data_IF_667570380990
#
_entry.id   IF_667570380990
#
_cell.length_a   1.000
_cell.length_b   1.000
_cell.length_c   1.000
_cell.angle_alpha   90.00
_cell.angle_beta   90.00
_cell.angle_gamma   90.00
#
_symmetry.space_group_name_H-M   'P 1'
#
loop_
_entity.id
_entity.type
_entity.pdbx_description
1 polymer ?
#
# COMPACT_ATOMS: atom_id res chain seq x y z
N UNK A 1 -38.99 -1.33 50.40
CA UNK A 1 -38.03 -1.76 49.58
C UNK A 1 -38.63 -1.84 48.19
N UNK A 2 -37.30 -0.91 47.73
CA UNK A 2 -37.13 -1.17 46.12
C UNK A 2 -35.91 -1.42 46.08
N UNK A 3 -35.50 -2.46 44.71
CA UNK A 3 -34.35 -2.75 44.73
C UNK A 3 -33.18 -1.57 43.77
N UNK A 4 -32.33 -2.02 44.38
CA UNK A 4 -30.91 -0.65 43.83
C UNK A 4 -30.35 -1.72 42.93
N UNK A 5 -30.42 -1.07 41.91
CA UNK A 5 -29.89 -2.09 40.07
C UNK A 5 -28.33 -1.13 40.43
N UNK A 6 -27.35 -1.97 41.01
CA UNK A 6 -25.81 -1.46 40.72
C UNK A 6 -25.73 -2.30 39.01
N UNK A 7 -25.62 -1.44 38.15
CA UNK A 7 -24.73 -1.60 37.18
C UNK A 7 -23.39 -1.45 37.12
N UNK A 8 -22.81 -2.63 36.75
CA UNK A 8 -21.27 -2.91 36.87
C UNK A 8 -20.99 -2.79 35.31
N UNK A 9 -20.32 -1.67 35.33
CA UNK A 9 -18.98 -1.13 33.98
C UNK A 9 -18.14 -1.94 33.73
N UNK A 10 -18.41 -3.07 33.11
CA UNK A 10 -17.23 -4.49 32.76
C UNK A 10 -16.72 -4.21 31.53
N UNK A 11 -16.00 -3.37 31.17
CA UNK A 11 -14.77 -3.45 30.02
C UNK A 11 -13.83 -2.53 30.00
N UNK A 12 -12.84 -3.06 30.73
CA UNK A 12 -12.10 -2.45 30.88
C UNK A 12 -10.73 -2.92 29.11
N UNK A 13 -10.32 -1.64 28.31
CA UNK A 13 -10.18 -1.95 27.41
C UNK A 13 -8.48 -1.87 27.89
N UNK A 14 -7.60 -2.83 27.58
CA UNK A 14 -6.49 -3.08 27.88
C UNK A 14 -5.89 -1.85 26.79
N UNK A 15 -5.28 -0.82 27.29
CA UNK A 15 -4.42 -0.29 26.50
C UNK A 15 -3.32 -0.83 25.90
N UNK A 16 -3.12 -1.21 24.77
CA UNK A 16 -1.83 -1.95 24.05
C UNK A 16 -1.08 -0.66 23.64
N UNK A 17 0.24 -0.17 24.80
CA UNK A 17 1.02 0.76 24.11
C UNK A 17 2.17 0.34 23.31
N UNK A 18 2.63 1.17 22.43
CA UNK A 18 3.76 1.45 21.49
C UNK A 18 4.91 0.30 22.07
N UNK A 19 5.46 0.35 23.32
CA UNK A 19 6.21 -0.23 23.76
C UNK A 19 6.76 -1.41 24.11
N UNK A 20 6.49 -2.51 23.87
CA UNK A 20 5.76 -3.93 23.80
C UNK A 20 6.76 -5.04 22.68
N UNK A 21 7.62 -5.35 22.40
CA UNK A 21 7.91 -6.21 21.49
C UNK A 21 6.80 -7.24 21.23
N UNK A 22 6.58 -7.90 19.81
CA UNK A 22 5.13 -7.90 18.99
C UNK A 22 4.79 -9.35 19.56
N UNK A 23 3.57 -9.10 19.92
CA UNK A 23 2.74 -10.01 20.13
C UNK A 23 2.32 -10.85 18.60
N UNK A 24 3.22 -11.66 18.49
CA UNK A 24 2.97 -12.81 17.62
C UNK A 24 1.39 -13.64 17.55
N UNK A 25 0.65 -11.86 17.04
CA UNK A 25 -0.85 -13.50 16.58
C UNK A 25 -0.42 -13.48 14.83
N UNK A 26 -0.70 -14.80 14.79
CA UNK A 26 -1.03 -15.03 13.26
C UNK A 26 -2.26 -14.44 13.47
N UNK A 27 -2.65 -13.49 13.09
CA UNK A 27 -3.68 -12.48 11.99
C UNK A 27 -3.38 -12.65 11.10
N UNK A 28 -4.48 -13.45 9.94
CA UNK A 28 -4.05 -13.28 8.49
C UNK A 28 -4.24 -11.57 8.02
N UNK A 29 -2.95 -11.33 8.26
CA UNK A 29 -2.81 -9.43 7.75
C UNK A 29 -2.82 -9.66 6.43
N UNK A 30 -3.70 -9.04 6.03
CA UNK A 30 -3.64 -8.09 4.36
C UNK A 30 -2.42 -7.76 3.48
N UNK A 31 -1.65 -8.74 2.77
CA UNK A 31 -0.45 -8.12 2.16
C UNK A 31 -0.51 -8.43 0.62
N UNK A 32 0.06 -7.32 0.05
CA UNK A 32 -0.43 -7.17 -1.26
C UNK A 32 1.71 -8.45 -1.54
N UNK A 33 1.61 -9.44 -2.49
CA UNK A 33 2.10 -10.22 -2.95
C UNK A 33 1.97 -10.37 -4.31
N UNK A 34 3.52 -10.31 -5.04
CA UNK A 34 3.77 -10.17 -6.62
C UNK A 34 2.80 -11.99 -7.24
N UNK A 35 2.38 -11.92 -7.96
CA UNK A 35 1.36 -12.64 -8.88
C UNK A 35 2.68 -13.85 -9.49
N UNK A 36 3.62 -13.57 -9.49
CA UNK A 36 4.66 -14.23 -10.03
C UNK A 36 5.28 -15.45 -7.99
N UNK A 37 5.00 -15.07 -7.24
CA UNK A 37 5.20 -15.78 -5.62
C UNK A 37 6.89 -15.04 -5.28
N UNK A 38 6.79 -14.92 -4.26
CA UNK A 38 8.04 -15.07 -3.21
C UNK A 38 8.16 -15.32 -2.51
N UNK A 39 9.21 -15.93 -1.36
CA UNK A 39 9.49 -16.46 -0.62
C UNK A 39 8.96 -16.05 0.69
N UNK A 40 8.24 -16.25 1.63
CA UNK A 40 7.54 -15.52 2.30
C UNK A 40 8.35 -14.35 3.77
N UNK A 41 9.79 -14.93 3.71
CA UNK A 41 10.42 -14.23 4.51
C UNK A 41 10.98 -12.85 3.53
N UNK A 42 11.13 -12.68 2.43
CA UNK A 42 11.54 -11.34 1.35
C UNK A 42 9.97 -10.46 2.00
N UNK A 43 10.40 -9.45 2.70
CA UNK A 43 9.33 -8.20 2.84
C UNK A 43 9.76 -7.34 1.43
N UNK A 44 10.96 -6.96 1.38
CA UNK A 44 10.69 -5.56 0.05
C UNK A 44 12.07 -6.37 -0.75
N UNK A 45 11.40 -5.89 -2.58
CA UNK A 45 12.40 -6.30 -3.55
C UNK A 45 12.27 -5.71 -4.80
N UNK A 46 12.82 -6.11 -5.78
CA UNK A 46 12.89 -5.09 -7.07
C UNK A 46 11.22 -5.96 -7.71
N UNK A 47 10.73 -4.67 -8.39
CA UNK A 47 9.39 -5.40 -8.88
C UNK A 47 8.81 -4.39 -10.19
N UNK A 48 7.97 -4.57 -10.60
CA UNK A 48 7.55 -3.88 -11.47
C UNK A 48 5.93 -3.99 -11.62
N UNK A 49 5.17 -2.80 -11.48
CA UNK A 49 4.11 -2.67 -11.45
C UNK A 49 3.22 -2.04 -12.98
N UNK A 50 2.05 -2.41 -12.93
CA UNK A 50 1.09 -2.21 -13.97
C UNK A 50 0.12 -1.64 -14.38
N UNK A 51 0.28 -0.17 -14.52
CA UNK A 51 -1.46 0.31 -15.38
C UNK A 51 -1.92 -0.54 -17.04
N UNK A 52 -2.44 -1.26 -16.41
CA UNK A 52 -3.25 -1.97 -17.57
C UNK A 52 -4.22 -1.64 -17.93
N UNK A 53 -4.65 -1.40 -19.13
CA UNK A 53 -5.89 -0.62 -19.47
C UNK A 53 -6.03 -1.14 -20.89
N UNK A 54 -7.87 -1.19 -21.49
CA UNK A 54 -8.02 -1.40 -22.19
C UNK A 54 -8.75 -0.20 -22.63
N UNK A 55 -8.83 0.57 -23.65
CA UNK A 55 -9.66 1.96 -23.84
C UNK A 55 -10.30 1.25 -24.17
N UNK A 56 -10.83 0.46 -25.02
CA UNK A 56 -12.14 -0.56 -26.21
C UNK A 56 -13.22 -0.41 -25.18
N UNK A 57 -13.02 -0.86 -23.93
CA UNK A 57 -14.15 -1.50 -23.20
C UNK A 57 -13.79 -0.67 -21.78
N UNK A 58 -13.18 0.26 -21.76
CA UNK A 58 -13.03 1.69 -20.69
C UNK A 58 -12.83 0.77 -19.62
N UNK A 59 -11.68 -0.07 -19.36
CA UNK A 59 -11.68 -1.14 -18.34
C UNK A 59 -10.22 -1.03 -17.99
N UNK A 60 -9.86 -1.10 -17.09
CA UNK A 60 -8.11 -1.89 -16.05
C UNK A 60 -8.51 -2.83 -15.37
N UNK A 61 -7.50 -2.84 -15.64
CA UNK A 61 -6.75 -4.58 -14.94
C UNK A 61 -6.05 -4.20 -12.93
N UNK A 62 -6.86 -5.11 -12.33
CA UNK A 62 -6.73 -5.00 -10.97
C UNK A 62 -6.06 -5.75 -9.97
N UNK A 63 -5.21 -5.94 -9.22
CA UNK A 63 -4.99 -7.38 -8.79
C UNK A 63 -6.04 -8.41 -8.50
N UNK A 64 -5.70 -9.76 -8.51
CA UNK A 64 -6.72 -10.80 -7.74
C UNK A 64 -6.02 -11.77 -6.37
N UNK A 65 -6.29 -10.54 -5.52
CA UNK A 65 -5.83 -10.98 -4.16
C UNK A 65 -7.30 -11.32 -3.57
N UNK A 66 -7.11 -12.56 -2.63
CA UNK A 66 -8.34 -12.97 -1.63
C UNK A 66 -9.79 -12.31 -1.92
N UNK A 67 -10.60 -12.97 -2.93
CA UNK A 67 -11.68 -12.33 -2.60
C UNK A 67 -12.03 -11.13 -2.58
N UNK A 68 -11.44 -10.04 -3.14
CA UNK A 68 -11.22 -8.73 -3.23
C UNK A 68 -11.54 -7.99 -2.10
N UNK A 69 -10.79 -8.43 -1.12
CA UNK A 69 -10.64 -7.60 0.24
C UNK A 69 -9.96 -6.62 0.01
N UNK A 70 -8.61 -6.25 -1.04
CA UNK A 70 -8.32 -5.35 -1.01
C UNK A 70 -7.77 -5.09 -2.88
N UNK A 71 -7.42 -3.98 -3.38
CA UNK A 71 -7.49 -3.71 -4.50
C UNK A 71 -6.29 -2.52 -4.80
N UNK A 72 -5.70 -3.15 -6.12
CA UNK A 72 -4.16 -2.80 -7.01
C UNK A 72 -3.73 -2.91 -7.71
N UNK A 73 -2.43 -1.98 -8.22
CA UNK A 73 -1.98 -2.41 -9.68
C UNK A 73 -1.73 -3.87 -9.30
N UNK A 74 -2.07 -4.36 -10.80
CA UNK A 74 -1.35 -6.26 -10.62
C UNK A 74 0.57 -5.44 -11.13
N UNK A 75 1.13 -6.80 -10.09
CA UNK A 75 3.21 -5.95 -10.42
C UNK A 75 3.38 -7.97 -10.27
N UNK A 76 4.56 -7.75 -10.38
CA UNK A 76 5.33 -9.04 -10.71
C UNK A 76 6.97 -8.32 -9.67
N UNK A 77 7.65 -9.63 -9.13
CA UNK A 77 8.85 -9.64 -8.57
C UNK A 77 10.03 -9.93 -10.09
N UNK A 78 11.46 -8.89 -9.80
CA UNK A 78 12.03 -8.78 -10.31
C UNK A 78 13.18 -9.42 -9.90
N UNK A 79 13.35 -11.14 -10.04
CA UNK A 79 14.10 -12.05 -10.01
C UNK A 79 15.19 -12.50 -10.67
N UNK A 80 15.13 -11.86 -12.21
CA UNK A 80 15.90 -12.37 -12.81
C UNK A 80 17.29 -11.81 -12.96
N UNK A 81 18.57 -12.14 -13.26
CA UNK A 81 19.50 -11.26 -13.51
C UNK A 81 19.57 -11.54 -14.91
N UNK A 82 20.30 -10.18 -15.47
CA UNK A 82 20.76 -10.23 -17.02
C UNK A 82 19.82 -9.63 -17.52
N UNK A 83 18.42 -9.42 -17.24
CA UNK A 83 17.48 -8.61 -18.34
C UNK A 83 17.55 -7.37 -17.93
N UNK A 84 17.12 -6.48 -19.06
CA UNK A 84 17.10 -4.84 -18.88
C UNK A 84 15.53 -5.05 -18.23
N UNK A 85 15.04 -3.82 -17.52
CA UNK A 85 13.67 -3.73 -17.11
C UNK A 85 12.35 -3.56 -18.17
N UNK A 86 12.75 -3.08 -19.39
CA UNK A 86 11.81 -3.23 -20.57
C UNK A 86 11.08 -4.74 -20.90
N UNK A 87 12.72 -5.81 -20.97
CA UNK A 87 12.13 -6.73 -21.29
C UNK A 87 11.51 -7.30 -19.70
N UNK A 88 11.94 -7.22 -18.69
CA UNK A 88 11.19 -7.96 -17.71
C UNK A 88 9.85 -7.57 -17.24
N UNK A 89 9.70 -6.05 -18.29
CA UNK A 89 8.31 -5.71 -18.08
C UNK A 89 7.42 -6.26 -19.31
N UNK A 90 7.77 -6.55 -20.58
CA UNK A 90 6.98 -6.95 -21.26
C UNK A 90 7.03 -8.52 -21.12
N UNK A 91 8.00 -9.35 -20.39
CA UNK A 91 7.43 -10.31 -19.96
C UNK A 91 6.81 -10.72 -18.87
N UNK A 92 6.53 -9.75 -17.82
CA UNK A 92 5.69 -9.88 -16.88
C UNK A 92 4.11 -9.62 -17.26
N UNK A 93 3.91 -8.63 -18.58
CA UNK A 93 2.83 -8.35 -18.90
C UNK A 93 2.50 -9.94 -19.50
N UNK A 94 3.09 -10.20 -20.44
CA UNK A 94 2.27 -11.93 -20.84
C UNK A 94 2.60 -12.79 -19.66
N UNK A 95 3.29 -12.93 -18.66
CA UNK A 95 2.92 -13.32 -17.60
C UNK A 95 1.55 -13.42 -16.81
N UNK A 96 1.03 -11.96 -16.81
CA UNK A 96 -0.15 -11.81 -15.98
C UNK A 96 -1.74 -11.79 -17.09
N UNK A 97 -1.61 -11.81 -18.20
CA UNK A 97 -2.43 -11.83 -19.54
C UNK A 97 -2.28 -13.08 -19.82
N UNK A 98 -1.44 -14.13 -19.50
CA UNK A 98 -1.37 -15.31 -20.14
C UNK A 98 -1.86 -16.77 -19.32
N UNK A 99 -2.59 -17.43 -19.83
CA UNK A 99 -3.24 -18.88 -18.67
C UNK A 99 -2.10 -19.54 -18.49
N UNK A 100 -1.65 -20.07 -17.39
CA UNK A 100 -0.54 -20.28 -16.90
C UNK A 100 -0.65 -22.02 -17.22
N UNK A 101 -1.55 -22.09 -18.79
CA UNK A 101 -1.25 -23.58 -19.03
C UNK A 101 -0.17 -24.46 -19.79
N UNK A 102 0.52 -25.49 -19.31
CA UNK A 102 2.06 -25.50 -19.75
C UNK A 102 2.74 -25.91 -21.16
N UNK A 103 1.72 -25.27 -22.14
CA UNK A 103 1.51 -25.46 -23.47
C UNK A 103 2.35 -23.56 -23.86
N UNK A 104 3.27 -23.21 -22.94
CA UNK A 104 3.54 -21.58 -22.94
C UNK A 104 4.49 -20.86 -24.50
N UNK A 105 5.28 -22.11 -24.93
CA UNK A 105 5.84 -21.65 -26.99
C UNK A 105 4.88 -21.48 -27.78
N UNK A 106 3.55 -22.52 -27.63
CA UNK A 106 2.94 -22.55 -28.94
C UNK A 106 2.10 -21.46 -29.02
N UNK A 107 1.62 -20.44 -28.09
CA UNK A 107 0.69 -19.74 -27.47
C UNK A 107 1.47 -17.81 -27.56
N UNK A 108 2.18 -17.92 -27.68
CA UNK A 108 2.83 -15.91 -27.60
C UNK A 108 2.13 -15.74 -29.03
N UNK A 109 1.49 -16.25 -30.03
CA UNK A 109 0.72 -16.22 -30.75
C UNK A 109 -0.53 -15.38 -30.39
N UNK A 110 -1.13 -15.75 -29.53
CA UNK A 110 -2.20 -15.60 -28.45
C UNK A 110 -2.95 -14.62 -27.28
N UNK A 111 -1.61 -13.54 -27.29
CA UNK A 111 -1.89 -12.24 -26.30
C UNK A 111 -2.01 -11.33 -27.43
N UNK A 112 -3.05 -10.79 -26.73
CA UNK A 112 -3.79 -9.33 -26.74
C UNK A 112 -2.85 -8.39 -27.77
N UNK A 113 -2.41 -7.69 -28.69
CA UNK A 113 -1.10 -6.78 -28.99
C UNK A 113 -1.02 -5.70 -27.96
N UNK A 114 -0.10 -5.23 -27.47
CA UNK A 114 0.23 -4.33 -26.09
C UNK A 114 1.92 -3.57 -26.61
N UNK A 115 1.61 -2.30 -25.81
CA UNK A 115 2.58 -1.62 -25.70
C UNK A 115 3.16 -1.35 -24.44
N UNK A 116 4.51 -1.59 -23.82
CA UNK A 116 4.82 -1.24 -22.56
C UNK A 116 5.27 -0.30 -21.95
N UNK A 117 4.80 1.06 -21.72
CA UNK A 117 5.92 2.40 -21.75
C UNK A 117 5.78 2.74 -20.00
N UNK A 118 7.35 3.12 -19.96
CA UNK A 118 7.86 3.87 -18.63
C UNK A 118 6.69 4.24 -18.42
N UNK A 119 6.45 4.63 -16.98
CA UNK A 119 5.08 5.36 -16.05
C UNK A 119 5.96 6.02 -15.04
N UNK A 120 6.37 5.43 -14.16
CA UNK A 120 7.02 5.91 -12.90
C UNK A 120 8.02 4.86 -12.65
N UNK A 121 9.13 5.74 -12.32
CA UNK A 121 10.68 5.31 -11.41
C UNK A 121 10.39 5.17 -9.99
N UNK A 122 10.43 4.61 -9.53
CA UNK A 122 10.26 4.68 -7.83
C UNK A 122 11.65 3.91 -7.59
N UNK A 123 12.54 4.60 -6.45
CA UNK A 123 13.63 4.48 -5.84
C UNK A 123 13.12 4.41 -4.04
N UNK A 124 13.72 3.44 -3.19
CA UNK A 124 12.77 3.24 -2.31
C UNK A 124 14.40 3.05 -1.54
N UNK A 125 15.36 4.12 -0.56
CA UNK A 125 15.88 3.72 0.29
C UNK A 125 15.39 3.13 1.39
N UNK A 126 15.88 2.04 2.16
CA UNK A 126 16.23 1.05 3.34
C UNK A 126 17.50 1.46 4.11
N UNK A 127 17.22 1.18 5.29
CA UNK A 127 18.60 1.27 6.39
C UNK A 127 19.71 0.36 5.57
N UNK A 128 21.06 0.79 6.04
CA UNK A 128 22.14 0.52 5.67
C UNK A 128 22.42 0.56 4.18
N UNK A 129 22.08 1.89 3.90
CA UNK A 129 21.73 2.10 2.31
C UNK A 129 21.74 1.24 1.11
N UNK A 130 20.49 0.27 1.69
CA UNK A 130 20.16 -0.62 0.54
C UNK A 130 18.81 -0.08 -0.05
N UNK A 131 19.05 -0.21 -1.65
CA UNK A 131 17.70 0.59 -2.30
C UNK A 131 16.94 -0.66 -3.23
N UNK A 132 15.79 -0.51 -2.88
CA UNK A 132 14.78 -1.34 -3.78
C UNK A 132 13.80 -0.66 -4.68
N UNK A 133 13.79 -0.74 -5.84
CA UNK A 133 13.09 -0.01 -7.54
C UNK A 133 11.53 -0.62 -7.29
N UNK A 134 10.92 -0.11 -7.74
CA UNK A 134 9.32 -0.23 -8.04
C UNK A 134 9.56 0.46 -9.64
N UNK A 135 9.41 -0.54 -10.58
CA UNK A 135 9.38 0.41 -12.09
C UNK A 135 7.93 0.51 -12.31
N UNK A 136 6.68 1.08 -12.19
CA UNK A 136 5.60 1.39 -13.05
C UNK A 136 5.64 1.80 -14.50
N UNK A 137 4.84 0.48 -15.40
CA UNK A 137 4.66 0.92 -16.86
C UNK A 137 2.81 0.57 -17.12
N UNK A 138 2.90 1.93 -17.88
CA UNK A 138 1.95 1.89 -18.40
C UNK A 138 1.51 1.03 -19.77
N UNK A 139 0.57 0.13 -19.75
CA UNK A 139 0.39 -0.70 -20.59
C UNK A 139 -1.10 -0.57 -21.56
N UNK A 140 -1.41 -0.45 -22.71
CA UNK A 140 -2.21 -0.37 -23.13
C UNK A 140 -2.35 -1.70 -23.85
N UNK A 141 -3.78 -2.36 -24.13
CA UNK A 141 -4.13 -4.01 -24.22
C UNK A 141 -4.95 -3.37 -25.12
N UNK A 142 -5.04 -3.80 -26.44
CA UNK A 142 -5.44 -3.62 -28.17
C UNK A 142 -6.49 -5.23 -27.84
N UNK A 143 -7.50 -4.86 -28.47
CA UNK A 143 -7.80 -6.00 -28.85
C UNK A 143 -7.12 -6.81 -30.03
N UNK A 144 -7.43 -7.81 -29.97
CA UNK A 144 -7.05 -8.73 -31.30
C UNK A 144 -8.71 -9.48 -31.91
N UNK A 145 -8.70 -9.60 -33.18
CA UNK A 145 -9.45 -10.44 -33.82
C UNK A 145 -9.62 -12.03 -33.21
N UNK A 146 -8.35 -11.80 -32.96
CA UNK A 146 -8.20 -13.62 -32.80
C UNK A 146 -8.45 -13.99 -30.87
N UNK A 147 -8.64 -13.03 -30.14
CA UNK A 147 -8.80 -13.25 -28.62
C UNK A 147 -9.65 -11.80 -27.87
N UNK A 148 -10.56 -12.14 -27.27
CA UNK A 148 -11.02 -10.64 -26.21
C UNK A 148 -10.04 -10.68 -25.31
N UNK A 149 -9.66 -9.00 -25.36
CA UNK A 149 -9.35 -8.79 -24.31
C UNK A 149 -9.59 -8.21 -23.03
N UNK A 150 -9.03 -8.13 -21.98
CA UNK A 150 -10.30 -8.05 -20.86
C UNK A 150 -10.57 -8.87 -20.40
N UNK A 151 -10.13 -10.20 -20.17
CA UNK A 151 -10.70 -11.28 -19.91
C UNK A 151 -10.02 -11.45 -18.17
N UNK A 152 -10.89 -11.71 -17.51
CA UNK A 152 -10.67 -12.08 -16.00
C UNK A 152 -9.65 -13.35 -16.05
N UNK A 153 -8.46 -13.36 -14.94
CA UNK A 153 -7.83 -14.52 -14.84
C UNK A 153 -7.40 -14.86 -13.18
N UNK A 154 -7.00 -15.89 -12.50
CA UNK A 154 -6.09 -15.78 -11.47
C UNK A 154 -5.57 -14.83 -10.83
N UNK A 155 -4.75 -14.46 -11.55
CA UNK A 155 -3.90 -12.74 -11.09
C UNK A 155 -4.67 -11.73 -11.41
N UNK A 156 -5.05 -11.23 -12.07
CA UNK A 156 -5.86 -10.36 -11.95
C UNK A 156 -7.44 -9.91 -12.91
N UNK A 157 -8.06 -8.96 -12.15
CA UNK A 157 -9.54 -8.68 -12.92
C UNK A 157 -9.88 -7.24 -13.31
N UNK A 158 -10.54 -7.36 -14.70
CA UNK A 158 -10.63 -6.11 -15.32
C UNK A 158 -12.63 -5.68 -14.25
N UNK A 159 -12.21 -4.06 -13.76
CA UNK A 159 -12.94 -3.09 -13.56
C UNK A 159 -12.99 -1.82 -14.31
N UNK A 160 -14.44 -0.97 -14.43
CA UNK A 160 -14.37 -0.75 -15.68
C UNK A 160 -13.67 0.79 -14.60
N UNK A 161 -13.39 1.72 -15.82
CA UNK A 161 -12.71 2.47 -15.17
C UNK A 161 -13.64 4.17 -13.95
N UNK A 162 -14.68 3.88 -14.49
CA UNK A 162 -15.91 4.90 -13.75
C UNK A 162 -16.32 4.15 -12.54
N UNK A 163 -15.61 2.74 -11.80
CA UNK A 163 -15.89 2.64 -10.65
C UNK A 163 -14.46 2.60 -9.53
N UNK A 164 -12.87 3.40 -10.41
CA UNK A 164 -12.32 3.60 -9.87
C UNK A 164 -12.53 4.36 -8.73
N UNK A 165 -13.35 5.83 -8.87
CA UNK A 165 -13.21 6.92 -7.67
C UNK A 165 -14.50 6.10 -6.24
N UNK A 166 -14.86 5.16 -6.55
CA UNK A 166 -15.52 4.56 -5.65
C UNK A 166 -15.01 3.52 -4.84
N UNK A 167 -14.16 3.29 -5.97
CA UNK A 167 -13.03 1.81 -4.66
C UNK A 167 -12.58 2.32 -3.16
N UNK A 168 -13.41 2.21 -2.12
CA UNK A 168 -12.63 1.87 -0.58
C UNK A 168 -11.88 1.21 -0.50
N UNK A 169 -11.51 -0.31 -1.03
CA UNK A 169 -10.82 -1.11 -0.54
C UNK A 169 -9.48 -1.02 -1.19
N UNK A 170 -8.96 0.33 -1.67
CA UNK A 170 -7.26 0.22 -2.09
C UNK A 170 -6.83 -0.10 -1.40
N UNK A 171 -5.23 -0.49 -1.85
CA UNK A 171 -3.89 -0.56 -1.56
C UNK A 171 -3.33 0.49 -1.58
N UNK A 172 -3.33 2.13 -1.23
CA UNK A 172 -2.22 3.05 -1.38
C UNK A 172 -2.75 3.68 -2.46
N UNK A 173 -2.57 5.21 -3.10
CA UNK A 173 -2.88 5.78 -3.85
C UNK A 173 -3.17 5.63 -5.34
N UNK A 174 -1.96 4.90 -5.94
CA UNK A 174 -1.61 4.97 -6.91
C UNK A 174 -2.38 4.31 -7.85
N UNK A 175 -3.34 3.35 -8.20
CA UNK A 175 -4.03 2.97 -8.93
C UNK A 175 -5.24 4.35 -8.95
N UNK A 176 -5.55 5.42 -8.29
CA UNK A 176 -6.65 6.62 -8.43
C UNK A 176 -5.38 7.45 -8.79
N UNK A 177 -4.12 7.48 -8.55
CA UNK A 177 -3.34 8.78 -9.15
C UNK A 177 -2.84 8.45 -10.37
N UNK A 178 -2.79 7.15 -10.85
CA UNK A 178 -1.80 6.90 -12.00
C UNK A 178 -3.65 6.92 -12.84
N UNK A 179 -4.39 6.25 -12.88
CA UNK A 179 -5.86 6.50 -13.58
C UNK A 179 -5.99 8.30 -13.97
N UNK A 180 -5.80 9.10 -13.09
CA UNK A 180 -5.52 10.67 -13.49
C UNK A 180 -4.52 10.85 -14.28
N UNK A 181 -3.72 10.05 -14.81
CA UNK A 181 -2.38 10.82 -15.21
C UNK A 181 -2.24 10.16 -16.59
N UNK A 182 -3.73 9.26 -17.18
CA UNK A 182 -3.52 8.68 -18.58
C UNK A 182 -4.08 9.97 -19.73
N UNK A 183 -3.94 11.09 -19.34
CA UNK A 183 -4.34 12.20 -19.97
C UNK A 183 -3.14 13.38 -20.11
N UNK A 184 -2.46 12.76 -18.92
CA UNK A 184 -1.32 13.76 -19.23
C UNK A 184 0.07 12.98 -18.80
N UNK A 185 0.21 11.80 -19.04
CA UNK A 185 1.42 11.19 -18.62
C UNK A 185 2.70 12.00 -19.08
N UNK A 186 3.38 12.49 -18.17
CA UNK A 186 4.70 12.18 -18.26
C UNK A 186 5.60 11.18 -17.39
N UNK A 187 6.63 11.10 -17.94
CA UNK A 187 7.42 9.54 -16.92
C UNK A 187 8.05 10.73 -15.62
N UNK A 188 7.72 9.79 -14.58
CA UNK A 188 8.24 10.58 -13.35
C UNK A 188 9.69 9.43 -12.63
N UNK A 189 10.30 10.52 -11.73
CA UNK A 189 11.63 9.99 -11.34
C UNK A 189 10.94 10.28 -9.94
N UNK A 190 10.74 9.54 -8.89
CA UNK A 190 11.07 9.23 -7.86
C UNK A 190 12.00 8.77 -6.57
N UNK A 191 12.04 9.12 -5.58
CA UNK A 191 12.95 8.51 -4.82
C UNK A 191 12.73 9.19 -3.05
N UNK A 192 12.18 7.78 -2.48
CA UNK A 192 11.97 8.14 -1.43
C UNK A 192 13.26 7.80 -0.63
N UNK A 193 14.29 8.88 0.14
CA UNK A 193 15.48 9.39 0.66
C UNK A 193 14.74 8.79 2.44
N UNK A 194 15.83 7.95 3.35
CA UNK A 194 15.92 7.84 4.35
C UNK A 194 16.17 9.53 5.67
N UNK A 195 16.97 9.78 4.92
CA UNK A 195 17.59 11.04 5.57
C UNK A 195 16.36 11.72 5.54
N UNK A 196 16.00 12.34 4.53
CA UNK A 196 14.50 13.31 3.96
C UNK A 196 13.23 12.72 5.13
N UNK A 197 13.04 11.42 5.10
CA UNK A 197 12.00 11.02 6.49
C UNK A 197 12.52 10.95 7.70
N UNK A 198 13.89 11.22 8.03
CA UNK A 198 14.21 11.29 9.58
C UNK A 198 14.39 12.42 10.04
N UNK A 199 14.32 13.79 8.62
CA UNK A 199 14.05 15.11 8.95
C UNK A 199 12.99 15.80 9.25
N UNK A 200 11.96 15.07 9.53
CA UNK A 200 10.96 15.97 10.65
C UNK A 200 11.56 15.85 12.19
N UNK A 201 12.31 14.98 12.25
CA UNK A 201 12.88 15.52 13.94
C UNK A 201 13.61 16.73 14.18
N UNK A 202 13.79 17.54 12.99
CA UNK A 202 14.33 19.07 12.64
C UNK A 202 13.28 19.72 12.46
N UNK A 203 12.12 19.10 12.69
CA UNK A 203 11.12 20.60 11.96
C UNK A 203 10.93 21.01 13.48
N UNK A 204 10.58 22.15 13.54
CA UNK A 204 10.66 23.34 14.75
C UNK A 204 8.47 22.88 15.39
N UNK A 205 7.83 22.53 14.91
CA UNK A 205 6.95 21.80 15.20
C UNK A 205 6.79 20.89 15.43
N UNK A 206 6.53 19.78 14.27
CA UNK A 206 6.76 18.40 14.91
C UNK A 206 7.39 17.45 15.01
N UNK A 207 8.91 18.54 14.92
CA UNK A 207 10.23 17.43 15.50
C UNK A 207 10.44 17.66 17.44
N UNK A 208 10.12 18.31 17.28
CA UNK A 208 9.93 19.29 18.53
C UNK A 208 8.95 18.31 19.70
N UNK A 209 8.20 18.38 18.92
CA UNK A 209 6.74 17.46 19.56
C UNK A 209 7.49 15.83 19.47
N UNK A 210 7.89 15.17 18.58
CA UNK A 210 8.61 13.53 18.86
C UNK A 210 9.43 14.01 19.71
N UNK A 211 10.67 14.81 19.84
CA UNK A 211 11.21 14.71 20.83
C UNK A 211 11.02 14.88 22.11
N UNK A 212 10.02 15.42 22.32
CA UNK A 212 9.83 15.85 23.84
C UNK A 212 8.98 14.51 24.07
N UNK A 213 8.59 13.30 23.24
CA UNK A 213 7.67 11.82 23.00
C UNK A 213 8.75 11.06 23.26
N UNK A 214 10.30 11.06 23.34
CA UNK A 214 11.45 10.67 23.17
C UNK A 214 11.38 9.73 21.93
N UNK A 215 10.97 10.43 20.89
CA UNK A 215 11.20 9.26 19.78
C UNK A 215 13.09 9.57 19.51
N UNK A 216 13.74 8.41 19.22
CA UNK A 216 14.83 8.58 18.66
C UNK A 216 15.10 8.55 17.06
N UNK A 217 16.22 9.43 16.47
CA UNK A 217 16.34 8.61 15.21
C UNK A 217 16.17 7.10 15.12
N UNK A 218 16.76 6.64 15.82
CA UNK A 218 16.38 4.88 15.94
C UNK A 218 15.33 4.59 15.71
N UNK A 219 14.35 4.94 16.70
CA UNK A 219 12.94 4.36 16.74
C UNK A 219 12.18 4.97 15.40
N UNK A 220 12.32 6.05 14.60
CA UNK A 220 12.33 6.18 13.73
C UNK A 220 12.34 5.75 12.47
N UNK A 221 13.76 4.97 12.14
CA UNK A 221 14.33 4.44 11.53
C UNK A 221 13.37 3.05 11.30
N UNK A 222 13.66 2.51 12.46
CA UNK A 222 12.74 1.29 13.00
C UNK A 222 11.08 1.25 12.67
N UNK A 223 10.52 2.66 12.97
CA UNK A 223 8.78 2.77 12.25
C UNK A 223 8.69 2.48 10.86
N UNK A 224 10.06 3.41 9.91
CA UNK A 224 9.83 3.75 8.90
C UNK A 224 10.35 2.45 8.05
N UNK A 225 11.09 1.03 8.55
CA UNK A 225 10.74 -0.26 8.09
C UNK A 225 9.83 -0.56 7.92
N UNK A 226 9.45 -0.87 9.18
CA UNK A 226 7.98 -1.41 9.26
C UNK A 226 7.02 -0.68 8.59
N UNK A 227 6.83 0.74 8.66
CA UNK A 227 6.00 1.43 7.38
C UNK A 227 6.05 0.70 5.90
N UNK A 228 7.23 0.97 5.52
CA UNK A 228 7.92 0.21 4.02
C UNK A 228 7.31 -0.53 4.14
N UNK A 229 7.53 -1.99 5.01
CA UNK A 229 7.56 -3.33 4.82
C UNK A 229 6.16 -3.71 4.50
N UNK A 230 5.36 -2.75 5.39
CA UNK A 230 3.91 -3.12 5.79
C UNK A 230 3.41 -2.42 4.06
N UNK A 231 3.39 -1.28 3.63
CA UNK A 231 2.53 -0.34 2.53
C UNK A 231 3.25 -1.36 0.90
N UNK A 232 4.47 -1.94 1.02
CA UNK A 232 5.09 -2.50 -0.16
C UNK A 232 3.64 -3.49 -1.02
N UNK A 233 4.32 -2.78 -2.35
CA UNK A 233 4.88 -2.20 -2.76
C UNK A 233 4.59 -0.60 -3.29
N UNK A 234 3.24 -0.49 -2.40
CA UNK A 234 2.91 1.15 -2.52
C UNK A 234 3.92 2.02 -1.78
N UNK A 235 4.23 2.79 -1.41
CA UNK A 235 5.00 3.70 0.11
C UNK A 235 3.89 4.50 0.90
N UNK A 236 2.48 4.51 0.99
CA UNK A 236 1.56 5.42 1.63
C UNK A 236 0.24 4.09 2.27
N UNK A 237 0.19 4.66 2.66
CA UNK A 237 -0.95 4.22 3.35
C UNK A 237 -2.62 4.51 3.13
N UNK A 238 -3.61 3.92 2.84
CA UNK A 238 -4.91 4.05 2.29
C UNK A 238 -5.71 3.71 3.72
N UNK A 239 -6.52 3.81 3.45
CA UNK A 239 -7.50 3.07 5.36
C UNK A 239 -7.75 1.75 5.30
N UNK A 240 -7.55 0.76 3.71
CA UNK A 240 -7.47 -0.56 4.71
C UNK A 240 -6.28 -0.91 4.70
N UNK A 241 -5.18 -0.01 4.39
CA UNK A 241 -3.60 -0.88 4.72
C UNK A 241 -3.69 -0.59 6.20
N UNK A 242 -3.73 0.78 6.45
CA UNK A 242 -4.05 1.10 7.89
C UNK A 242 -4.56 0.51 8.43
N UNK A 243 -5.79 0.00 8.28
CA UNK A 243 -6.78 -0.87 9.04
C UNK A 243 -5.83 -2.40 9.68
N UNK A 244 -5.46 -2.88 8.29
CA UNK A 244 -4.30 -4.31 8.20
C UNK A 244 -2.95 -3.87 9.36
N UNK A 245 -2.27 -2.44 9.19
CA UNK A 245 -1.50 -2.31 9.83
C UNK A 245 -1.99 -2.43 11.68
N UNK A 246 -2.72 -1.85 11.49
CA UNK A 246 -3.55 -1.80 13.35
C UNK A 246 -3.64 -3.49 13.78
N UNK A 247 -4.73 -3.79 12.75
CA UNK A 247 -4.75 -5.35 13.01
C UNK A 247 -4.11 -6.26 13.20
N UNK A 248 -2.72 -6.13 12.60
CA UNK A 248 -1.40 -6.49 13.06
C UNK A 248 -0.77 -6.11 14.45
N UNK A 249 -1.45 -5.20 14.92
CA UNK A 249 -0.48 -4.76 16.03
C UNK A 249 -1.85 -5.27 17.56
N UNK A 250 -2.82 -5.89 17.27
CA UNK A 250 -3.55 -6.38 17.96
C UNK A 250 -5.15 -5.31 17.95
N UNK A 251 -5.16 -4.35 16.99
CA UNK A 251 -6.49 -4.06 17.17
C UNK A 251 -7.91 -4.96 16.50
N UNK A 252 -9.02 -4.97 17.25
CA UNK A 252 -10.21 -6.06 16.46
C UNK A 252 -9.99 -5.56 15.03
N UNK A 253 -10.39 -6.68 14.44
CA UNK A 253 -11.26 -6.69 13.02
C UNK A 253 -12.42 -5.89 12.45
N UNK A 254 -13.22 -6.07 13.78
CA UNK A 254 -14.50 -5.09 13.73
C UNK A 254 -14.40 -3.53 14.72
N UNK A 255 -13.59 -3.69 14.49
CA UNK A 255 -13.43 -2.19 15.21
C UNK A 255 -14.13 -0.91 14.56
N UNK A 256 -15.19 -0.14 14.40
CA UNK A 256 -16.30 0.25 13.48
C UNK A 256 -15.34 1.65 13.76
N UNK A 257 -14.31 2.14 14.59
CA UNK A 257 -13.31 3.75 14.59
C UNK A 257 -12.69 3.76 13.36
N UNK A 258 -12.25 2.87 12.56
CA UNK A 258 -10.91 2.75 11.24
C UNK A 258 -10.93 3.91 10.70
N UNK A 259 -12.25 4.50 9.98
CA UNK A 259 -12.56 5.91 9.60
C UNK A 259 -12.23 6.80 10.11
N UNK A 260 -12.37 6.99 11.31
CA UNK A 260 -12.31 8.15 11.98
C UNK A 260 -10.89 8.18 12.66
N UNK A 261 -10.18 6.99 12.69
CA UNK A 261 -8.35 6.93 13.33
C UNK A 261 -7.85 7.18 11.34
N UNK A 262 -8.22 6.61 10.88
CA UNK A 262 -7.73 6.87 9.15
C UNK A 262 -7.62 8.95 8.59
N UNK A 263 -8.73 8.99 9.09
CA UNK A 263 -8.93 10.70 9.04
C UNK A 263 -8.37 11.28 9.79
N UNK A 264 -8.35 10.99 11.17
CA UNK A 264 -7.27 11.63 12.09
C UNK A 264 -5.65 11.58 11.71
N UNK A 265 -5.24 10.38 11.11
CA UNK A 265 -4.29 10.83 10.15
C UNK A 265 -3.71 11.47 8.99
N UNK A 266 -4.42 11.32 8.66
CA UNK A 266 -4.57 11.58 7.14
C UNK A 266 -4.71 13.53 7.46
N UNK A 267 -4.09 14.08 8.11
CA UNK A 267 -4.60 15.47 8.14
C UNK A 267 -4.43 16.45 7.12
N UNK A 268 -3.68 15.88 6.13
CA UNK A 268 -3.70 16.60 4.45
C UNK A 268 -4.76 16.15 3.46
N UNK A 269 -5.64 15.42 4.56
CA UNK A 269 -6.74 15.44 3.77
C UNK A 269 -6.47 15.01 1.87
N UNK A 270 -5.59 13.84 1.77
CA UNK A 270 -4.96 13.38 0.48
C UNK A 270 -5.48 12.17 0.17
N UNK A 271 -6.46 11.51 1.25
CA UNK A 271 -6.77 10.36 0.81
C UNK A 271 -6.20 8.86 1.39
N UNK A 272 -4.31 9.33 1.70
CA UNK A 272 -3.44 8.45 1.82
C UNK A 272 -2.43 9.63 3.32
N UNK A 273 -2.00 8.13 3.40
CA UNK A 273 -0.63 8.92 5.10
C UNK A 273 0.13 8.20 3.77
N UNK A 274 1.41 9.72 4.35
CA UNK A 274 2.93 9.04 4.33
C UNK A 274 3.16 8.76 5.78
N UNK A 275 4.91 8.66 5.36
CA UNK A 275 5.49 8.00 6.68
C UNK A 275 5.18 9.31 7.90
N UNK A 276 5.51 10.43 7.69
CA UNK A 276 5.56 11.52 8.20
C UNK A 276 3.96 11.34 9.37
N UNK A 277 2.65 11.52 8.50
CA UNK A 277 1.69 11.08 8.88
C UNK A 277 1.25 10.30 9.96
N UNK A 278 2.11 9.22 9.56
CA UNK A 278 1.88 7.68 9.91
C UNK A 278 2.77 8.03 11.67
N UNK A 279 3.49 8.53 11.15
CA UNK A 279 4.73 8.82 13.17
C UNK A 279 3.79 9.61 13.75
N UNK A 280 3.44 10.43 13.33
CA UNK A 280 2.52 11.54 14.11
C UNK A 280 1.45 10.78 15.52
N UNK A 281 0.55 10.56 13.75
CA UNK A 281 -0.84 9.28 13.96
C UNK A 281 0.02 8.98 15.27
N UNK A 282 0.55 8.00 14.96
CA UNK A 282 1.22 6.34 16.23
C UNK A 282 1.39 7.30 17.32
N UNK A 283 2.18 8.42 17.46
CA UNK A 283 2.72 9.06 19.01
C UNK A 283 1.43 9.59 19.50
N UNK A 284 0.61 9.64 18.88
CA UNK A 284 -0.74 10.81 19.29
C UNK A 284 -1.80 9.78 19.92
N UNK A 285 -1.85 8.67 19.38
CA UNK A 285 -2.33 7.61 19.79
C UNK A 285 -1.90 6.72 21.34
N UNK A 286 -0.37 7.39 21.69
CA UNK A 286 0.43 6.90 22.66
C UNK A 286 -0.70 6.90 24.25
N UNK A 287 -1.31 6.30 25.08
CA UNK A 287 -1.90 6.60 26.10
C UNK A 287 -1.40 7.45 27.56
N UNK A 288 -0.08 7.68 26.54
CA UNK A 288 0.87 8.76 28.10
C UNK A 288 0.91 9.81 27.42
N UNK A 289 0.65 10.31 26.09
CA UNK A 289 0.25 11.95 25.72
C UNK A 289 -0.84 11.90 26.77
N UNK A 290 -0.97 13.58 27.28
CA UNK A 290 -1.99 14.63 27.39
C UNK A 290 -2.85 14.64 26.37
N UNK A 291 -4.12 14.15 27.07
CA UNK A 291 -5.17 14.06 26.27
C UNK A 291 -5.34 15.83 25.87
N UNK A 292 -5.46 16.64 26.81
CA UNK A 292 -5.04 18.27 26.27
C UNK A 292 -3.84 18.80 25.60
N UNK A 293 -3.13 17.97 24.98
CA UNK A 293 -1.95 18.20 23.55
C UNK A 293 -2.22 18.41 22.78
N UNK A 294 -2.57 20.06 22.44
CA UNK A 294 -2.62 20.34 20.89
C UNK A 294 -2.78 19.55 19.95
N UNK A 295 -1.88 19.02 19.35
CA UNK A 295 -1.66 18.32 18.74
C UNK A 295 -2.34 16.92 18.51
N UNK A 296 -2.92 16.21 19.81
CA UNK A 296 -4.12 14.80 19.64
C UNK A 296 -5.27 15.50 19.92
N UNK A 297 -5.54 16.71 20.53
CA UNK A 297 -6.68 17.44 20.13
C UNK A 297 -6.97 17.62 18.92
N UNK A 298 -5.98 18.30 17.83
CA UNK A 298 -6.14 18.98 16.67
C UNK A 298 -6.31 17.37 15.60
N UNK A 299 -5.67 15.99 16.05
CA UNK A 299 -6.05 15.30 15.56
C UNK A 299 -7.24 14.31 16.09
N UNK A 300 -7.48 14.82 17.00
CA UNK A 300 -8.98 14.00 17.84
C UNK A 300 -10.18 14.58 17.26
N UNK A 301 -10.43 15.48 17.24
CA UNK A 301 -11.15 16.09 16.84
C UNK A 301 -11.38 16.84 15.45
N UNK A 302 -10.62 16.13 14.29
CA UNK A 302 -10.82 16.76 12.79
C UNK A 302 -12.28 16.14 12.24
#
# INVERSE_FOLDING_TARGET
MPPTTKIKSSSSIESVGIGRTPFKADLDVVRLRPEDGIPEHIKIYDCIAYLMICFQHNKIAVNNIENGKVIWLPFVSMQQEGITWQQAAREGVVKLIGKRDAELEAKLAKIPKFEANPLHFMRIEMPENKFYIRYSFFVNIEKSNERPCCEDNELINWIAFSEIPQLDNIWGPELKEFAKMLFHAEFKIQELNLEDQIRILSDKTWGAFLVAQKISQTKLIALYEEFIEHCYPSIYMCQESLKSFLIHFGYSKLDNRYPAIFNSFDFKRRGFIDFNEFVLGLVCMEPTIDNDHPFRIQMLFR
#
